data_IF_154990564541
#
_entry.id   IF_154990564541
#
_cell.length_a   1.000
_cell.length_b   1.000
_cell.length_c   1.000
_cell.angle_alpha   90.00
_cell.angle_beta   90.00
_cell.angle_gamma   90.00
#
_symmetry.space_group_name_H-M   'P 1'
#
loop_
_entity.id
_entity.type
_entity.pdbx_description
1 polymer ?
#
# COMPACT_ATOMS: atom_id res chain seq x y z
N UNK A 1 -4.29 10.53 2.37
CA UNK A 1 -3.00 10.54 3.35
C UNK A 1 -2.08 9.34 3.33
N UNK A 2 -0.95 9.78 3.48
CA UNK A 2 0.23 8.46 3.17
C UNK A 2 0.24 7.96 4.39
N UNK A 3 0.82 6.22 4.51
CA UNK A 3 1.14 5.69 5.22
C UNK A 3 2.33 5.16 4.61
N UNK A 4 3.25 4.63 5.58
CA UNK A 4 4.37 3.83 5.41
C UNK A 4 4.36 2.38 6.22
N UNK A 5 4.63 1.48 5.41
CA UNK A 5 4.23 0.12 5.73
C UNK A 5 5.65 -0.57 5.51
N UNK A 6 5.65 -2.07 6.35
CA UNK A 6 6.62 -2.56 6.08
C UNK A 6 6.91 -3.45 4.92
N UNK A 7 7.56 -3.16 4.24
CA UNK A 7 8.18 -3.82 2.53
C UNK A 7 7.50 -5.37 2.62
N UNK A 8 8.14 -6.04 3.46
CA UNK A 8 7.29 -8.02 3.32
C UNK A 8 5.48 -7.35 3.45
N UNK A 9 4.96 -7.08 4.32
CA UNK A 9 3.97 -6.39 4.13
C UNK A 9 3.16 -5.72 3.02
N UNK A 10 3.86 -4.77 2.07
CA UNK A 10 3.34 -4.04 1.02
C UNK A 10 3.54 -5.19 -0.23
N UNK A 11 4.47 -6.34 -0.16
CA UNK A 11 5.01 -7.28 -1.22
C UNK A 11 3.47 -8.27 -1.17
N UNK A 12 3.58 -8.72 0.38
CA UNK A 12 2.36 -9.90 0.71
C UNK A 12 0.68 -9.28 -0.32
N UNK A 13 0.59 -7.70 0.16
CA UNK A 13 -0.18 -7.61 -0.67
C UNK A 13 -0.72 -7.09 -1.49
N UNK A 14 0.20 -6.64 -2.24
CA UNK A 14 0.57 -6.13 -3.99
C UNK A 14 0.48 -7.96 -4.23
N UNK A 15 0.64 -8.67 -3.87
CA UNK A 15 0.67 -10.07 -4.47
C UNK A 15 -0.32 -10.57 -4.88
N UNK A 16 -1.33 -10.33 -3.68
CA UNK A 16 -2.52 -10.64 -3.71
C UNK A 16 -3.43 -9.87 -4.74
N UNK A 17 -3.17 -8.48 -4.50
CA UNK A 17 -4.00 -7.43 -5.86
C UNK A 17 -3.75 -8.32 -6.86
N UNK A 18 -2.06 -8.07 -7.38
CA UNK A 18 -2.01 -9.03 -8.86
C UNK A 18 -2.85 -9.61 -9.23
N UNK A 19 -3.07 -10.66 -8.36
CA UNK A 19 -4.11 -12.33 -8.71
C UNK A 19 -5.84 -11.13 -9.27
N UNK A 20 -5.52 -10.10 -8.67
CA UNK A 20 -6.86 -9.26 -9.40
C UNK A 20 -6.94 -8.15 -10.59
N UNK A 21 -5.22 -8.42 -11.04
CA UNK A 21 -4.81 -7.66 -11.87
C UNK A 21 -4.85 -5.88 -11.66
N UNK A 22 -4.95 -5.87 -10.58
CA UNK A 22 -4.82 -4.44 -9.49
C UNK A 22 -3.34 -4.28 -9.41
N UNK A 23 -2.73 -3.03 -9.52
CA UNK A 23 -1.36 -2.63 -9.09
C UNK A 23 -1.42 -1.88 -7.68
N UNK A 24 -1.07 -1.61 -6.11
CA UNK A 24 -0.63 -0.98 -5.76
C UNK A 24 0.13 0.20 -5.78
N UNK A 25 -0.69 1.65 -6.06
CA UNK A 25 -0.17 2.75 -5.63
C UNK A 25 1.36 3.06 -4.62
N UNK A 26 2.27 3.25 -4.98
CA UNK A 26 3.10 3.71 -3.84
C UNK A 26 3.66 5.58 -4.17
N UNK A 27 4.05 6.40 -3.51
CA UNK A 27 4.64 7.69 -3.91
C UNK A 27 5.75 7.87 -4.58
N UNK A 28 6.59 8.56 -5.31
CA UNK A 28 7.87 8.75 -5.43
C UNK A 28 8.83 8.49 -4.55
N UNK A 29 8.68 8.99 -3.36
CA UNK A 29 9.52 8.35 -2.46
C UNK A 29 9.64 6.80 -1.99
N UNK A 30 8.57 6.12 -2.68
CA UNK A 30 9.04 4.81 -2.48
C UNK A 30 9.19 4.20 -4.17
N UNK A 31 9.90 5.16 -4.79
CA UNK A 31 10.31 4.57 -6.35
C UNK A 31 11.47 5.55 -6.90
N UNK A 32 12.57 5.07 -7.16
CA UNK A 32 13.08 5.70 -7.84
C UNK A 32 13.70 4.79 -8.88
N UNK A 33 14.01 6.20 -9.75
CA UNK A 33 14.55 5.96 -10.98
C UNK A 33 13.58 4.26 -11.89
N UNK A 34 11.63 4.78 -11.34
CA UNK A 34 10.97 3.55 -11.48
C UNK A 34 11.24 2.34 -10.97
N UNK A 35 12.12 2.18 -10.17
CA UNK A 35 11.77 0.90 -9.35
C UNK A 35 11.43 0.91 -7.48
N UNK A 36 10.85 -0.13 -7.51
CA UNK A 36 10.28 0.12 -6.06
C UNK A 36 11.51 -0.42 -4.99
N UNK A 37 11.30 0.74 -4.30
CA UNK A 37 12.47 0.82 -2.95
C UNK A 37 11.67 1.57 -1.74
N UNK A 38 12.15 0.19 -1.08
CA UNK A 38 11.69 0.59 0.18
C UNK A 38 13.08 1.94 1.22
N UNK A 39 12.83 2.13 2.03
CA UNK A 39 13.29 3.59 2.30
C UNK A 39 14.36 2.61 3.37
N UNK A 40 15.30 3.49 4.27
CA UNK A 40 16.30 2.88 4.90
C UNK A 40 15.48 2.14 6.50
N UNK A 41 14.54 2.33 6.77
CA UNK A 41 14.32 1.68 7.10
C UNK A 41 13.62 0.17 7.10
N UNK A 42 12.91 0.26 5.73
CA UNK A 42 12.42 -0.80 5.28
C UNK A 42 11.10 -0.48 5.02
N UNK A 43 10.64 0.23 4.73
CA UNK A 43 9.15 1.31 4.96
C UNK A 43 9.21 1.68 3.21
N UNK A 44 7.53 1.19 2.93
CA UNK A 44 7.15 1.92 1.37
C UNK A 44 6.08 2.65 1.73
N UNK A 45 5.86 3.48 1.00
CA UNK A 45 4.79 4.52 1.11
C UNK A 45 3.89 4.41 0.30
N UNK A 46 2.73 4.25 0.84
CA UNK A 46 1.32 3.98 -0.29
C UNK A 46 0.25 5.29 0.48
N UNK A 47 -0.09 5.58 -0.57
CA UNK A 47 -1.33 6.68 -0.57
C UNK A 47 -2.79 6.03 -0.10
N UNK A 48 -3.14 6.10 0.98
CA UNK A 48 -4.73 6.07 1.48
C UNK A 48 -5.88 7.03 1.14
N UNK A 49 -6.65 6.22 0.26
CA UNK A 49 -7.38 7.18 0.01
C UNK A 49 -8.99 7.53 1.32
N UNK A 50 -9.02 6.52 1.57
CA UNK A 50 -9.96 6.72 2.85
C UNK A 50 -9.70 5.45 4.00
N UNK A 51 -9.72 5.77 5.13
CA UNK A 51 -9.62 5.06 6.51
C UNK A 51 -11.92 4.41 6.47
N UNK A 52 -11.56 3.34 6.59
CA UNK A 52 -12.97 2.86 7.09
C UNK A 52 -13.06 2.46 8.02
N UNK A 53 -12.55 1.65 8.29
CA UNK A 53 -12.39 1.47 10.08
C UNK A 53 -11.38 1.32 10.83
N UNK A 54 -11.36 1.07 11.70
CA UNK A 54 -10.18 1.55 12.84
C UNK A 54 -10.31 0.40 14.23
N UNK A 55 -9.70 -0.58 14.45
CA UNK A 55 -9.58 -1.27 15.54
C UNK A 55 -8.34 -0.61 16.65
N UNK A 56 -7.95 -1.49 17.60
CA UNK A 56 -7.07 -1.33 18.81
C UNK A 56 -5.64 -1.65 17.87
N UNK A 57 -6.09 -2.85 16.97
CA UNK A 57 -4.38 -3.40 16.57
C UNK A 57 -4.53 -3.19 15.01
N UNK A 58 -5.95 -2.90 14.03
CA UNK A 58 -5.42 -2.21 12.80
C UNK A 58 -6.00 -1.47 12.23
N UNK A 59 -6.19 -1.30 11.09
CA UNK A 59 -6.86 -0.42 10.33
C UNK A 59 -7.39 -0.91 8.92
N UNK A 60 -8.62 -0.41 8.35
CA UNK A 60 -9.38 -0.42 7.09
C UNK A 60 -9.49 0.50 6.49
N UNK A 61 -8.64 0.32 5.06
CA UNK A 61 -7.96 1.38 4.40
C UNK A 61 -8.78 1.15 2.73
N UNK A 62 -8.83 2.37 2.04
CA UNK A 62 -8.88 2.02 1.31
C UNK A 62 -7.56 2.83 0.07
N UNK A 63 -6.78 1.87 -0.49
CA UNK A 63 -5.56 2.40 -0.99
C UNK A 63 -5.46 2.85 -2.87
N UNK A 64 -4.89 3.82 -2.99
CA UNK A 64 -4.81 4.14 -4.50
C UNK A 64 -4.02 2.97 -5.12
N UNK A 65 -4.52 2.51 -6.10
CA UNK A 65 -4.24 1.31 -7.29
C UNK A 65 -4.81 1.64 -8.52
N UNK A 66 -3.87 1.26 -9.28
CA UNK A 66 -4.25 0.82 -11.19
C UNK A 66 -4.18 -0.34 -11.39
N UNK A 67 -4.88 -0.39 -12.74
CA UNK A 67 -4.97 -2.02 -13.47
C UNK A 67 -4.25 -1.39 -14.67
N UNK A 68 -3.90 -3.15 -15.12
CA UNK A 68 -3.58 -3.40 -16.36
C UNK A 68 -4.45 -2.45 -18.01
N UNK A 69 -5.90 -2.51 -17.33
CA UNK A 69 -6.37 -1.73 -18.60
C UNK A 69 -6.56 -0.10 -18.36
N UNK A 70 -5.92 0.06 -17.42
CA UNK A 70 -5.58 1.61 -17.56
C UNK A 70 -7.18 2.42 -16.38
N UNK A 71 -8.05 1.54 -15.89
CA UNK A 71 -8.69 2.08 -15.16
C UNK A 71 -8.09 2.16 -13.55
N UNK A 72 -8.77 3.28 -12.57
CA UNK A 72 -8.11 3.86 -11.47
C UNK A 72 -8.98 2.54 -10.83
N UNK A 73 -8.75 1.97 -10.20
CA UNK A 73 -8.92 0.94 -9.04
C UNK A 73 -9.10 1.77 -7.72
N UNK A 74 -10.14 1.21 -6.86
CA UNK A 74 -9.35 1.02 -4.69
C UNK A 74 -9.33 -0.18 -4.46
N UNK A 75 -7.98 -0.60 -3.66
CA UNK A 75 -7.87 -1.68 -3.26
C UNK A 75 -8.29 -1.23 -1.39
N UNK A 76 -9.35 -2.53 -1.19
CA UNK A 76 -9.82 -2.63 0.25
C UNK A 76 -9.22 -3.32 0.97
N UNK A 77 -8.32 -2.74 1.81
CA UNK A 77 -7.30 -4.40 2.74
C UNK A 77 -7.48 -4.02 4.26
N UNK A 78 -7.21 -4.45 5.16
CA UNK A 78 -6.73 -4.30 6.09
C UNK A 78 -5.45 -4.02 6.51
N UNK A 79 -4.60 -3.46 7.67
CA UNK A 79 -3.31 -3.39 7.59
C UNK A 79 -3.01 -3.26 8.99
N UNK A 80 -2.55 -4.28 9.81
CA UNK A 80 -2.22 -4.39 11.16
C UNK A 80 -1.13 -2.68 11.73
N UNK A 81 -1.36 -2.51 12.26
CA UNK A 81 -0.56 -1.37 13.03
C UNK A 81 0.62 -1.50 13.28
N UNK A 82 0.69 -3.11 13.83
CA UNK A 82 2.38 -3.30 13.88
C UNK A 82 3.27 -3.06 12.74
N UNK A 83 2.46 -3.01 11.29
CA UNK A 83 3.79 -2.90 10.39
C UNK A 83 3.42 -1.55 9.68
N UNK A 84 3.08 -0.93 10.76
CA UNK A 84 2.53 0.78 9.66
C UNK A 84 3.66 1.74 10.68
N UNK A 85 4.74 2.62 10.04
CA UNK A 85 5.66 3.45 10.31
C UNK A 85 4.93 4.74 11.63
N UNK A 86 6.04 4.58 12.91
CA UNK A 86 5.68 5.27 13.77
C UNK A 86 5.87 6.47 13.86
#
# INVERSE_FOLDING_TARGET
MLLRIKEWFYYKTSEVAEGYNTFIDVTEYSRVDGVLTADKNGYIEVIVREVLNETEKAIQVILDSGSVVGNVKCWKTWIPKSVIAK
#
